data_IF_901786408861
#
_entry.id   IF_901786408861
#
_cell.length_a   1.000
_cell.length_b   1.000
_cell.length_c   1.000
_cell.angle_alpha   90.00
_cell.angle_beta   90.00
_cell.angle_gamma   90.00
#
_symmetry.space_group_name_H-M   'P 1'
#
loop_
_entity.id
_entity.type
_entity.pdbx_description
1 polymer ?
#
# COMPACT_ATOMS: atom_id res chain seq x y z
N UNK A 1 -23.53 17.11 31.36
CA UNK A 1 -22.87 16.71 29.64
C UNK A 1 -24.21 17.09 28.93
N UNK A 2 -24.59 17.56 27.84
CA UNK A 2 -25.96 17.20 26.88
C UNK A 2 -25.81 15.87 26.49
N UNK A 3 -26.62 15.52 25.72
CA UNK A 3 -26.77 14.13 24.85
C UNK A 3 -25.52 14.23 23.66
N UNK A 4 -25.41 15.84 22.80
CA UNK A 4 -24.71 15.88 21.71
C UNK A 4 -22.97 15.67 22.08
N UNK A 5 -22.66 16.10 23.55
CA UNK A 5 -21.37 16.31 23.99
C UNK A 5 -20.95 14.72 24.03
N UNK A 6 -22.03 14.33 24.52
CA UNK A 6 -21.47 12.27 24.94
C UNK A 6 -21.50 11.91 23.53
N UNK A 7 -22.09 11.84 22.56
CA UNK A 7 -22.37 11.66 21.27
C UNK A 7 -20.44 11.66 20.58
N UNK A 8 -20.33 13.28 20.39
CA UNK A 8 -18.97 13.82 20.37
C UNK A 8 -17.81 13.37 20.98
N UNK A 9 -17.83 12.97 22.43
CA UNK A 9 -16.89 12.24 23.30
C UNK A 9 -16.82 10.66 22.38
N UNK A 10 -18.06 9.99 22.16
CA UNK A 10 -17.72 8.91 21.96
C UNK A 10 -17.46 8.88 20.12
N UNK A 11 -17.83 9.53 19.31
CA UNK A 11 -17.35 9.58 18.15
C UNK A 11 -15.31 9.74 18.25
N UNK A 12 -15.27 10.55 18.98
CA UNK A 12 -13.41 10.90 18.93
C UNK A 12 -12.95 9.77 19.85
N UNK A 13 -13.29 9.38 20.80
CA UNK A 13 -13.13 8.09 21.74
C UNK A 13 -13.12 6.80 20.28
N UNK A 14 -13.91 6.54 19.70
CA UNK A 14 -14.06 5.28 18.40
C UNK A 14 -12.61 5.81 17.48
N UNK A 15 -12.30 7.02 17.13
CA UNK A 15 -10.96 7.62 16.04
C UNK A 15 -10.10 7.25 16.88
N UNK A 16 -9.94 8.00 17.72
CA UNK A 16 -8.73 7.32 18.74
C UNK A 16 -8.11 5.38 18.88
N UNK A 17 -9.72 5.08 19.03
CA UNK A 17 -9.45 3.59 19.10
C UNK A 17 -9.02 2.96 17.96
N UNK A 18 -9.65 3.12 17.02
CA UNK A 18 -9.29 2.62 15.19
C UNK A 18 -7.78 3.07 14.93
N UNK A 19 -7.40 4.13 15.81
CA UNK A 19 -5.76 4.34 15.50
C UNK A 19 -4.49 3.77 15.86
N UNK A 20 -5.04 3.58 17.39
CA UNK A 20 -4.21 2.84 18.10
C UNK A 20 -4.10 1.52 17.82
N UNK A 21 -4.82 0.84 17.27
CA UNK A 21 -5.48 -0.46 17.41
C UNK A 21 -4.68 -0.55 15.84
N UNK A 22 -4.74 0.40 14.66
CA UNK A 22 -4.07 0.06 13.81
C UNK A 22 -2.64 0.42 13.62
N UNK A 23 -2.03 1.27 14.97
CA UNK A 23 -0.57 1.18 14.90
C UNK A 23 0.11 0.09 15.60
N UNK A 24 -0.95 -0.47 16.29
CA UNK A 24 -0.03 -2.07 17.59
C UNK A 24 -0.37 -3.10 16.28
N UNK A 25 -1.04 -2.87 14.62
CA UNK A 25 -1.27 -4.42 14.29
C UNK A 25 0.00 -4.00 12.40
N UNK A 26 -0.03 -2.57 12.34
CA UNK A 26 0.78 -2.26 11.69
C UNK A 26 2.80 -2.27 12.26
N UNK A 27 2.98 -2.01 13.54
CA UNK A 27 4.13 -2.28 14.09
C UNK A 27 4.40 -3.25 14.48
N UNK A 28 3.50 -4.52 14.51
CA UNK A 28 3.53 -5.86 14.15
C UNK A 28 4.41 -6.13 12.97
N UNK A 29 3.66 -5.69 12.19
CA UNK A 29 3.95 -6.49 10.75
C UNK A 29 5.46 -5.58 10.30
N UNK A 30 5.81 -4.55 10.56
CA UNK A 30 6.84 -3.61 10.64
C UNK A 30 8.09 -4.76 11.51
N UNK A 31 7.58 -4.82 12.17
CA UNK A 31 8.54 -6.24 13.17
C UNK A 31 8.70 -7.13 12.31
N UNK A 32 8.18 -7.61 11.50
CA UNK A 32 8.08 -9.30 10.87
C UNK A 32 9.64 -8.77 9.38
N UNK A 33 8.63 -7.50 8.97
CA UNK A 33 9.87 -7.33 8.11
C UNK A 33 10.87 -6.63 8.19
N UNK A 34 11.19 -6.42 9.49
CA UNK A 34 12.70 -6.02 9.96
C UNK A 34 13.38 -7.52 10.12
N UNK A 35 12.91 -8.47 10.38
CA UNK A 35 12.95 -9.59 10.78
C UNK A 35 13.34 -10.69 9.11
N UNK A 36 12.78 -10.51 8.38
CA UNK A 36 13.04 -10.90 7.06
C UNK A 36 13.74 -10.07 6.07
N UNK A 37 14.15 -8.41 6.66
CA UNK A 37 15.17 -7.72 5.76
C UNK A 37 16.61 -8.35 6.85
N UNK A 38 16.49 -8.56 8.14
CA UNK A 38 17.69 -8.77 8.30
C UNK A 38 18.35 -10.42 8.10
N UNK A 39 17.67 -10.99 7.96
CA UNK A 39 17.92 -12.31 6.97
C UNK A 39 17.95 -11.86 5.68
N UNK A 40 17.08 -11.33 4.93
CA UNK A 40 18.26 -11.04 3.56
C UNK A 40 19.42 -10.71 3.35
N UNK A 41 19.61 -9.52 4.42
CA UNK A 41 21.18 -9.20 4.52
C UNK A 41 22.11 -10.17 4.85
N UNK A 42 21.42 -11.17 5.78
CA UNK A 42 22.51 -12.14 6.51
C UNK A 42 22.64 -13.31 4.78
N UNK A 43 22.11 -13.51 4.00
CA UNK A 43 21.88 -14.31 2.48
C UNK A 43 23.01 -13.57 2.29
N UNK A 44 22.38 -12.03 2.26
CA UNK A 44 23.45 -11.46 1.05
C UNK A 44 24.88 -11.38 1.21
N UNK A 45 25.31 -11.44 2.50
CA UNK A 45 26.54 -11.63 2.65
C UNK A 45 27.38 -12.82 2.91
N UNK A 46 26.19 -13.46 2.93
CA UNK A 46 26.79 -15.12 3.55
C UNK A 46 27.16 -15.61 1.61
N UNK A 47 26.48 -14.96 0.63
CA UNK A 47 26.18 -15.79 -0.49
C UNK A 47 27.88 -15.46 -1.24
N UNK A 48 28.65 -16.29 -1.71
CA UNK A 48 30.10 -15.93 -1.94
C UNK A 48 29.30 -15.97 -3.78
N UNK A 49 29.52 -14.94 -3.74
CA UNK A 49 29.16 -14.11 -5.14
C UNK A 49 30.22 -13.49 -5.58
N UNK A 50 30.62 -12.99 -7.35
CA UNK A 50 31.19 -12.19 -7.59
C UNK A 50 30.81 -10.66 -7.27
N UNK A 51 31.59 -9.58 -6.86
CA UNK A 51 31.25 -8.83 -6.66
C UNK A 51 31.19 -7.66 -7.63
N UNK A 52 30.76 -7.75 -8.54
CA UNK A 52 30.25 -6.98 -9.99
C UNK A 52 29.03 -6.55 -9.61
N UNK A 53 28.59 -5.02 -10.92
CA UNK A 53 28.02 -4.36 -10.75
C UNK A 53 26.37 -5.02 -10.19
N UNK A 54 25.92 -6.16 -10.24
CA UNK A 54 24.95 -6.59 -9.98
C UNK A 54 24.53 -6.50 -8.69
N UNK A 55 25.69 -7.07 -7.84
CA UNK A 55 25.78 -7.50 -6.58
C UNK A 55 25.51 -5.87 -5.73
N UNK A 56 26.36 -4.95 -6.13
CA UNK A 56 26.50 -3.30 -5.85
C UNK A 56 24.48 -2.91 -6.10
N UNK A 57 24.18 -3.15 -7.46
CA UNK A 57 22.89 -2.49 -7.60
C UNK A 57 21.43 -3.54 -6.54
N UNK A 58 21.95 -5.05 -6.28
CA UNK A 58 20.94 -5.40 -5.74
C UNK A 58 21.09 -5.16 -4.18
N UNK A 59 22.01 -4.48 -3.24
CA UNK A 59 22.49 -4.07 -1.95
C UNK A 59 21.78 -2.22 -2.11
N UNK A 60 21.87 -1.66 -3.49
CA UNK A 60 21.60 -0.23 -3.18
C UNK A 60 19.85 -0.48 -3.39
N UNK A 61 19.49 -1.06 -3.92
CA UNK A 61 17.56 -1.55 -4.08
C UNK A 61 17.53 -2.00 -2.40
N UNK A 62 18.03 -2.86 -1.67
CA UNK A 62 17.72 -3.55 -0.50
C UNK A 62 17.09 -2.03 0.43
N UNK A 63 18.91 -1.69 0.32
CA UNK A 63 18.85 -0.64 1.79
C UNK A 63 17.81 0.70 1.31
N UNK A 64 17.75 1.19 0.21
CA UNK A 64 16.80 1.84 -0.23
C UNK A 64 15.14 2.07 0.25
N UNK A 65 15.13 0.25 -0.30
CA UNK A 65 13.77 -0.17 0.05
C UNK A 65 13.43 0.15 2.20
N UNK A 66 14.43 -0.48 2.39
CA UNK A 66 14.25 -0.36 3.96
C UNK A 66 13.83 1.04 4.38
N UNK A 67 15.25 1.85 3.94
CA UNK A 67 14.96 3.55 4.60
C UNK A 67 13.29 3.85 4.08
N UNK A 68 12.95 3.39 2.94
CA UNK A 68 11.68 4.28 2.40
C UNK A 68 10.79 3.67 3.36
N UNK A 69 10.35 1.89 3.82
CA UNK A 69 9.78 1.76 5.00
C UNK A 69 10.07 2.08 5.90
N UNK A 70 10.87 2.46 6.55
CA UNK A 70 11.48 3.04 7.76
C UNK A 70 10.64 4.07 7.92
N UNK A 71 10.62 5.10 7.18
CA UNK A 71 10.56 6.83 6.92
C UNK A 71 8.57 6.72 6.96
N UNK A 72 8.23 5.45 5.94
CA UNK A 72 6.75 5.16 6.03
C UNK A 72 6.27 4.92 7.34
N UNK A 73 6.79 3.71 8.14
CA UNK A 73 6.76 3.50 9.07
C UNK A 73 6.31 4.58 10.18
N UNK A 74 7.84 5.48 10.16
CA UNK A 74 7.99 6.94 11.54
C UNK A 74 6.51 7.60 11.03
N UNK A 75 6.07 8.07 9.59
CA UNK A 75 5.33 8.57 9.52
C UNK A 75 4.05 8.52 9.42
N UNK A 76 3.95 7.38 10.22
CA UNK A 76 2.55 6.07 10.19
C UNK A 76 1.72 6.28 11.83
N UNK A 77 3.40 6.04 12.36
CA UNK A 77 2.99 5.94 14.29
C UNK A 77 2.91 7.26 15.05
N UNK A 78 3.66 8.08 14.25
CA UNK A 78 3.99 9.66 15.23
C UNK A 78 2.98 10.57 14.82
N UNK A 79 1.74 9.94 13.84
CA UNK A 79 0.27 11.22 13.87
C UNK A 79 -0.36 10.88 14.98
N UNK A 80 -0.15 9.50 15.82
CA UNK A 80 -1.20 9.24 16.57
C UNK A 80 -1.05 10.06 17.96
N UNK A 81 0.04 9.95 18.58
CA UNK A 81 0.70 10.85 19.22
C UNK A 81 0.12 12.27 19.58
N UNK A 82 0.74 12.91 18.37
CA UNK A 82 0.07 14.19 18.12
C UNK A 82 -1.12 14.46 17.91
N UNK A 83 -2.04 13.64 17.28
CA UNK A 83 -3.59 13.91 17.69
C UNK A 83 -4.17 13.39 19.20
N UNK A 84 -3.35 12.68 19.78
CA UNK A 84 -3.91 12.47 21.27
C UNK A 84 -3.54 13.36 21.98
N UNK A 85 -2.31 14.45 21.46
CA UNK A 85 -1.88 15.30 22.48
C UNK A 85 -3.01 16.52 22.29
N UNK A 86 -2.94 16.85 20.79
CA UNK A 86 -4.08 18.59 20.51
C UNK A 86 -5.40 18.02 20.86
N UNK A 87 -5.90 16.33 20.51
CA UNK A 87 -7.10 16.62 20.89
C UNK A 87 -7.80 15.88 21.79
N UNK A 88 -7.08 15.40 22.79
CA UNK A 88 -7.65 15.19 24.08
C UNK A 88 -6.67 15.71 25.20
N UNK A 89 -5.58 16.52 24.73
CA UNK A 89 -4.93 16.91 26.43
C UNK A 89 -4.94 18.29 26.17
N UNK A 90 -4.55 18.77 25.15
CA UNK A 90 -4.93 20.35 25.17
C UNK A 90 -6.58 20.68 25.31
N UNK A 91 -7.01 21.74 26.46
CA UNK A 91 -8.54 22.23 26.49
C UNK A 91 -8.34 23.11 25.90
N UNK A 92 -9.04 23.17 24.63
CA UNK A 92 -9.98 24.75 24.03
C UNK A 92 -11.28 24.83 24.43
N UNK A 93 -12.01 26.15 24.19
CA UNK A 93 -12.79 26.13 24.84
C UNK A 93 -13.94 25.99 24.31
N UNK A 94 -14.23 25.53 22.93
CA UNK A 94 -14.96 25.16 22.03
C UNK A 94 -15.25 23.36 22.46
N UNK A 95 -14.80 23.11 23.28
CA UNK A 95 -15.22 21.38 23.35
C UNK A 95 -13.55 20.42 22.85
N UNK A 96 -14.31 19.05 22.80
CA UNK A 96 -14.06 17.79 22.22
C UNK A 96 -13.53 18.31 20.39
N UNK A 97 -14.42 18.95 19.98
CA UNK A 97 -14.64 19.17 18.42
C UNK A 97 -14.00 20.31 17.78
N UNK A 98 -13.45 21.33 18.63
CA UNK A 98 -12.38 22.16 18.48
C UNK A 98 -11.02 21.66 18.33
N UNK A 99 -10.77 20.88 19.14
CA UNK A 99 -9.57 19.92 19.91
C UNK A 99 -9.17 19.56 18.81
N UNK A 100 -10.05 18.71 18.13
CA UNK A 100 -9.81 17.60 17.14
C UNK A 100 -9.54 18.05 15.78
N UNK A 101 -10.15 19.35 15.27
CA UNK A 101 -9.93 20.41 14.43
C UNK A 101 -8.71 21.22 14.60
N UNK A 102 -8.42 21.25 15.84
CA UNK A 102 -6.79 21.93 16.03
C UNK A 102 -5.70 20.96 15.81
N UNK A 103 -5.84 19.84 16.74
CA UNK A 103 -5.26 18.51 16.57
C UNK A 103 -4.49 18.18 14.91
N UNK A 104 -5.73 18.12 14.09
CA UNK A 104 -5.71 17.68 12.56
C UNK A 104 -4.87 19.18 12.08
N UNK A 105 -5.13 20.45 12.07
CA UNK A 105 -4.41 21.85 11.68
C UNK A 105 -2.89 21.26 11.70
N UNK A 106 -2.35 21.01 12.50
CA UNK A 106 -1.08 20.94 13.01
C UNK A 106 0.18 20.82 11.90
N UNK A 107 0.89 21.58 11.88
CA UNK A 107 1.58 21.54 10.56
C UNK A 107 2.65 20.01 10.61
N UNK A 108 3.24 19.28 11.73
CA UNK A 108 3.36 18.45 11.80
C UNK A 108 2.77 17.31 11.59
N UNK A 109 1.35 17.34 12.00
CA UNK A 109 0.81 16.20 11.22
C UNK A 109 0.19 16.13 10.21
N UNK A 110 0.03 17.21 9.65
CA UNK A 110 -0.19 17.80 7.59
C UNK A 110 0.85 17.11 7.42
N UNK A 111 2.33 17.47 7.71
CA UNK A 111 3.15 17.11 7.24
C UNK A 111 3.78 15.27 7.03
N UNK A 112 3.18 14.63 7.96
CA UNK A 112 3.45 12.94 8.43
C UNK A 112 2.47 12.35 7.26
N UNK A 113 0.90 12.92 7.73
CA UNK A 113 -0.15 12.32 6.73
C UNK A 113 0.44 12.28 5.51
N UNK A 114 0.78 13.69 4.79
CA UNK A 114 1.57 14.08 3.33
C UNK A 114 2.70 13.09 2.97
N UNK A 115 3.82 13.06 3.85
CA UNK A 115 4.65 11.82 3.58
C UNK A 115 3.99 10.25 3.64
N UNK A 116 3.36 9.80 4.27
CA UNK A 116 2.63 8.90 4.30
C UNK A 116 1.91 8.71 3.56
N UNK A 117 1.48 9.54 2.65
CA UNK A 117 -0.02 9.30 1.53
C UNK A 117 1.61 9.06 0.56
N UNK A 118 2.38 9.99 -0.33
CA UNK A 118 2.86 9.71 -1.07
C UNK A 118 4.16 8.86 -1.29
N UNK A 119 4.53 8.22 0.06
CA UNK A 119 5.71 6.72 0.40
C UNK A 119 4.59 5.53 0.32
N UNK A 120 3.34 5.43 0.53
CA UNK A 120 2.38 4.49 0.14
C UNK A 120 2.36 4.32 -1.22
N UNK A 121 2.10 5.19 -2.15
CA UNK A 121 2.24 5.07 -3.47
C UNK A 121 3.42 5.28 -4.53
N UNK A 122 4.52 5.73 -3.61
CA UNK A 122 5.67 5.13 -4.62
C UNK A 122 6.58 3.78 -3.89
N UNK A 123 6.27 3.46 -2.63
CA UNK A 123 7.21 2.17 -2.67
C UNK A 123 6.50 0.83 -3.35
N UNK A 124 5.08 0.59 -3.30
CA UNK A 124 4.22 -0.15 -4.77
C UNK A 124 5.10 -0.28 -5.93
N UNK A 125 5.16 1.00 -6.40
CA UNK A 125 5.81 0.93 -7.75
C UNK A 125 7.30 0.55 -8.21
N UNK A 126 7.89 0.98 -6.67
CA UNK A 126 9.47 0.13 -6.86
C UNK A 126 9.21 -1.60 -6.85
N UNK A 127 8.28 -2.07 -5.79
CA UNK A 127 7.88 -3.50 -5.92
C UNK A 127 7.59 -3.86 -7.05
N UNK A 128 6.53 -3.31 -8.15
CA UNK A 128 6.41 -3.60 -9.49
C UNK A 128 7.59 -3.88 -10.77
N UNK A 129 8.30 -2.67 -10.58
CA UNK A 129 9.59 -2.06 -11.44
C UNK A 129 10.60 -3.36 -10.89
N UNK A 130 10.41 -4.00 -9.59
CA UNK A 130 11.47 -5.33 -9.21
C UNK A 130 11.16 -6.83 -10.15
N UNK A 131 9.60 -6.42 -10.14
CA UNK A 131 8.98 -7.52 -10.88
C UNK A 131 8.91 -8.03 -12.01
N UNK A 132 9.18 -6.18 -12.62
CA UNK A 132 9.13 -6.39 -14.33
C UNK A 132 10.00 -6.87 -14.53
N UNK A 133 11.20 -6.11 -13.78
CA UNK A 133 12.91 -6.81 -14.33
C UNK A 133 13.14 -8.12 -14.30
N UNK A 134 12.33 -8.61 -13.29
CA UNK A 134 12.65 -9.93 -13.11
C UNK A 134 12.07 -10.86 -14.36
N UNK A 135 10.52 -10.34 -14.54
CA UNK A 135 9.67 -10.67 -15.69
C UNK A 135 10.46 -10.51 -17.15
N UNK A 136 11.37 -9.29 -17.04
CA UNK A 136 12.27 -9.27 -18.12
C UNK A 136 13.18 -10.20 -18.59
N UNK A 137 14.21 -10.36 -17.76
CA UNK A 137 15.69 -11.01 -17.40
C UNK A 137 15.20 -12.60 -18.03
N UNK A 138 13.81 -12.60 -17.86
CA UNK A 138 13.20 -14.45 -17.53
C UNK A 138 13.26 -14.70 -19.41
N UNK A 139 12.74 -13.40 -20.03
CA UNK A 139 12.17 -13.74 -21.30
C UNK A 139 13.20 -13.16 -22.38
N UNK A 140 14.33 -13.47 -22.58
CA UNK A 140 15.73 -13.04 -23.34
C UNK A 140 14.61 -12.93 -24.94
N UNK A 141 14.31 -13.74 -25.38
CA UNK A 141 13.67 -13.79 -26.53
C UNK A 141 12.56 -13.18 -27.42
N UNK A 142 11.62 -12.88 -26.48
CA UNK A 142 10.57 -12.33 -27.19
C UNK A 142 10.32 -10.87 -26.36
N UNK A 143 10.57 -9.83 -27.68
CA UNK A 143 10.44 -8.94 -27.63
C UNK A 143 8.93 -8.20 -27.20
N UNK A 144 8.00 -8.83 -27.39
CA UNK A 144 6.61 -8.50 -27.77
C UNK A 144 6.09 -8.34 -26.17
N UNK A 145 6.33 -9.21 -25.91
CA UNK A 145 6.04 -9.61 -23.93
C UNK A 145 6.94 -8.58 -23.27
N UNK A 146 8.65 -8.11 -23.53
CA UNK A 146 9.12 -6.91 -22.67
C UNK A 146 7.97 -5.79 -23.06
N UNK A 147 7.53 -5.36 -24.22
CA UNK A 147 7.21 -3.76 -24.66
C UNK A 147 5.78 -3.54 -23.83
N UNK A 148 4.78 -5.08 -24.06
CA UNK A 148 3.67 -5.23 -23.12
C UNK A 148 3.98 -4.74 -21.53
N UNK A 149 4.80 -5.62 -21.47
CA UNK A 149 5.22 -5.20 -19.69
C UNK A 149 5.72 -3.92 -19.05
N UNK A 150 6.30 -3.43 -19.89
CA UNK A 150 7.07 -1.96 -20.02
C UNK A 150 5.68 -0.98 -19.94
N UNK A 151 5.08 -0.96 -20.85
CA UNK A 151 3.97 -0.06 -21.35
C UNK A 151 2.59 -0.20 -19.72
N UNK A 152 2.67 -1.35 -19.52
CA UNK A 152 1.60 -1.68 -18.50
C UNK A 152 2.29 -1.13 -17.02
N UNK A 153 3.23 -1.42 -16.61
CA UNK A 153 4.13 -0.45 -15.50
C UNK A 153 4.34 0.79 -15.55
N UNK A 154 4.42 1.28 -17.09
CA UNK A 154 4.54 2.98 -17.22
C UNK A 154 3.18 3.52 -17.24
N UNK A 155 2.01 3.05 -17.44
CA UNK A 155 0.64 3.19 -17.36
C UNK A 155 0.34 2.94 -15.92
N UNK A 156 0.66 2.41 -14.77
CA UNK A 156 0.51 2.08 -13.87
C UNK A 156 0.94 3.42 -12.65
N UNK A 157 2.09 3.58 -13.11
CA UNK A 157 3.34 4.79 -12.75
C UNK A 157 2.37 6.09 -13.36
N UNK A 158 2.23 6.48 -14.32
CA UNK A 158 1.26 7.40 -14.85
C UNK A 158 0.19 7.70 -13.65
N UNK A 159 -0.67 6.94 -13.75
CA UNK A 159 -2.26 7.18 -13.21
C UNK A 159 -2.05 7.34 -11.76
N UNK A 160 -1.42 6.35 -10.85
CA UNK A 160 -0.88 6.84 -9.65
C UNK A 160 0.19 7.69 -8.91
N UNK A 161 0.77 8.36 -9.81
CA UNK A 161 1.35 9.70 -9.83
C UNK A 161 0.44 10.87 -9.85
N UNK A 162 -0.49 10.25 -11.12
CA UNK A 162 -2.19 11.81 -11.13
C UNK A 162 -2.73 11.50 -10.08
N UNK A 163 -3.03 10.47 -9.13
CA UNK A 163 -3.62 10.08 -7.74
C UNK A 163 -3.27 10.70 -7.09
N UNK A 164 -1.61 10.96 -6.99
CA UNK A 164 -1.27 11.47 -5.72
C UNK A 164 -1.23 13.23 -6.08
N UNK A 165 -1.03 13.27 -6.96
CA UNK A 165 -1.12 14.78 -7.12
C UNK A 165 -2.36 15.32 -7.41
N UNK A 166 -3.42 14.44 -7.58
CA UNK A 166 -4.98 15.03 -7.55
C UNK A 166 -5.47 15.04 -5.98
N UNK A 167 -4.73 13.60 -4.99
CA UNK A 167 -5.05 14.21 -3.58
C UNK A 167 -4.53 15.38 -2.86
N UNK A 168 -3.13 15.60 -3.26
CA UNK A 168 -2.44 16.89 -2.62
C UNK A 168 -3.06 18.13 -3.20
N UNK A 169 -3.69 18.19 -4.18
CA UNK A 169 -4.54 19.68 -5.25
C UNK A 169 -5.54 20.13 -4.39
N UNK A 170 -6.34 18.62 -4.34
CA UNK A 170 -7.68 18.29 -3.66
C UNK A 170 -7.96 18.52 -2.23
N UNK A 171 -6.73 18.44 -1.70
CA UNK A 171 -6.85 18.96 0.13
C UNK A 171 -7.06 20.48 -0.26
N UNK A 172 -6.43 21.49 -1.10
CA UNK A 172 -7.21 22.63 -1.01
C UNK A 172 -8.48 23.08 -1.53
N UNK A 173 -9.02 22.37 -1.89
CA UNK A 173 -10.46 22.43 -2.84
C UNK A 173 -11.48 21.46 -2.17
N UNK A 174 -12.26 21.67 -1.22
CA UNK A 174 -13.27 20.91 -1.07
C UNK A 174 -14.22 21.02 -1.96
N UNK A 175 -14.65 20.54 -2.68
CA UNK A 175 -16.21 20.37 -3.76
C UNK A 175 -16.33 18.93 -4.66
N UNK A 176 -17.18 18.35 -4.39
CA UNK A 176 -18.70 17.77 -4.90
C UNK A 176 -18.16 17.33 -5.88
N UNK A 177 -17.76 16.30 -6.63
CA UNK A 177 -18.14 15.59 -7.77
C UNK A 177 -17.97 13.81 -7.64
N UNK A 178 -18.87 13.21 -8.33
CA UNK A 178 -19.07 12.01 -8.14
C UNK A 178 -18.21 11.33 -9.25
N UNK A 179 -17.18 11.64 -9.56
CA UNK A 179 -15.81 11.00 -9.73
C UNK A 179 -15.44 9.75 -9.60
N UNK A 180 -15.46 8.69 -10.45
CA UNK A 180 -14.80 7.26 -10.34
C UNK A 180 -13.36 7.88 -9.75
N UNK A 181 -13.21 7.38 -8.32
CA UNK A 181 -12.04 7.85 -7.31
C UNK A 181 -10.60 7.19 -8.05
N UNK A 182 -9.75 8.16 -8.74
CA UNK A 182 -8.69 7.64 -9.34
C UNK A 182 -7.67 6.58 -8.47
N UNK A 183 -8.22 6.53 -7.06
CA UNK A 183 -7.34 5.72 -6.40
C UNK A 183 -7.69 4.09 -7.22
N UNK A 184 -9.11 4.01 -7.20
CA UNK A 184 -9.83 2.81 -7.98
C UNK A 184 -9.22 2.40 -9.22
N UNK A 185 -9.06 3.19 -10.11
CA UNK A 185 -7.90 3.13 -11.12
C UNK A 185 -6.78 2.32 -11.17
N UNK A 186 -6.25 3.53 -9.82
CA UNK A 186 -4.49 3.05 -9.80
C UNK A 186 -4.45 1.91 -9.17
N UNK A 187 -5.39 1.18 -8.19
CA UNK A 187 -4.87 -0.22 -7.26
C UNK A 187 -5.58 -1.21 -8.50
N UNK A 188 -6.46 -0.85 -9.39
CA UNK A 188 -6.93 -2.09 -10.34
C UNK A 188 -5.71 -1.90 -11.29
N UNK A 189 -5.20 -1.21 -11.65
CA UNK A 189 -4.02 -1.11 -12.64
C UNK A 189 -2.81 -1.80 -12.30
N UNK A 190 -1.77 -1.36 -10.72
CA UNK A 190 -0.99 -1.96 -10.08
C UNK A 190 -1.56 -3.33 -9.75
N UNK A 191 -2.46 -4.06 -9.78
CA UNK A 191 -3.46 -5.80 -9.40
C UNK A 191 -3.01 -6.19 -11.12
N UNK A 192 -3.25 -5.06 -11.82
CA UNK A 192 -3.52 -5.62 -13.69
C UNK A 192 -1.76 -5.88 -13.95
N UNK A 193 -1.14 -5.25 -13.52
CA UNK A 193 0.71 -5.18 -13.63
C UNK A 193 1.19 -6.74 -12.85
N UNK A 194 0.91 -6.63 -11.65
CA UNK A 194 1.20 -7.44 -10.88
C UNK A 194 0.24 -9.10 -11.68
N UNK A 195 -0.65 -9.48 -11.68
CA UNK A 195 -1.37 -10.43 -12.10
C UNK A 195 -0.49 -11.00 -13.70
N UNK A 196 -0.53 -9.94 -14.68
CA UNK A 196 -0.12 -9.81 -16.13
C UNK A 196 1.66 -10.65 -15.71
N UNK A 197 2.20 -9.79 -15.15
CA UNK A 197 4.09 -9.98 -14.44
C UNK A 197 4.06 -11.44 -14.18
N UNK A 198 3.00 -11.90 -13.28
CA UNK A 198 3.13 -13.03 -12.26
C UNK A 198 2.55 -14.34 -13.28
N UNK A 199 1.54 -13.74 -14.01
CA UNK A 199 1.30 -15.01 -15.18
C UNK A 199 2.40 -15.01 -16.32
N UNK A 200 2.92 -14.30 -16.32
CA UNK A 200 4.27 -14.34 -17.74
C UNK A 200 5.53 -14.83 -17.08
N UNK A 201 5.69 -14.87 -15.39
CA UNK A 201 6.61 -15.81 -15.22
C UNK A 201 6.31 -16.97 -15.19
N UNK A 202 5.21 -17.34 -14.62
CA UNK A 202 4.40 -18.51 -14.08
C UNK A 202 4.64 -19.54 -16.12
N UNK A 203 4.41 -18.48 -17.14
CA UNK A 203 3.99 -19.40 -18.24
C UNK A 203 5.62 -19.38 -18.76
N UNK A 204 6.37 -18.98 -18.71
CA UNK A 204 8.20 -18.95 -18.74
C UNK A 204 8.59 -20.08 -17.93
N UNK A 205 8.13 -20.22 -16.63
CA UNK A 205 8.23 -21.62 -15.72
C UNK A 205 7.72 -23.24 -16.50
N UNK A 206 6.62 -22.57 -16.62
CA UNK A 206 5.72 -24.00 -17.20
C UNK A 206 6.34 -24.11 -18.40
N UNK A 207 6.94 -23.28 -19.74
CA UNK A 207 7.69 -23.51 -21.05
C UNK A 207 8.91 -24.24 -20.58
N UNK A 208 9.44 -23.89 -19.78
CA UNK A 208 10.76 -24.44 -19.45
C UNK A 208 10.72 -26.01 -18.68
N UNK A 209 9.69 -26.24 -18.32
CA UNK A 209 9.17 -27.43 -17.32
C UNK A 209 8.57 -28.43 -18.22
N UNK A 210 7.87 -28.04 -19.67
CA UNK A 210 7.62 -28.96 -20.65
C UNK A 210 8.54 -29.05 -21.54
N UNK A 211 9.51 -27.99 -21.84
CA UNK A 211 10.64 -28.14 -22.26
C UNK A 211 11.61 -29.38 -22.17
N UNK A 212 12.00 -29.48 -20.48
CA UNK A 212 13.10 -30.17 -20.45
C UNK A 212 12.50 -31.52 -19.76
N UNK A 213 10.99 -32.01 -19.53
CA UNK A 213 10.53 -32.78 -19.44
C UNK A 213 10.02 -34.25 -20.67
N UNK A 214 10.32 -33.30 -22.04
CA UNK A 214 10.68 -34.00 -23.02
C UNK A 214 11.34 -34.87 -23.03
N UNK A 215 13.13 -34.31 -22.38
CA UNK A 215 14.17 -35.17 -22.04
C UNK A 215 14.41 -35.90 -21.00
N UNK A 216 13.93 -35.93 -20.09
CA UNK A 216 14.45 -37.07 -18.91
C UNK A 216 13.38 -36.74 -17.54
N UNK A 217 12.74 -38.19 -17.71
CA UNK A 217 11.93 -38.68 -16.79
C UNK A 217 11.99 -38.98 -14.69
N UNK A 218 13.82 -38.06 -14.67
CA UNK A 218 13.99 -38.40 -13.13
C UNK A 218 15.44 -37.26 -13.03
N UNK A 219 14.44 -36.13 -12.41
CA UNK A 219 15.73 -35.20 -11.78
C UNK A 219 15.24 -34.54 -10.81
N UNK A 220 16.03 -34.43 -10.12
CA UNK A 220 15.73 -33.39 -8.84
C UNK A 220 15.42 -31.75 -9.38
N UNK A 221 14.82 -31.57 -8.70
CA UNK A 221 14.45 -29.58 -9.12
C UNK A 221 15.56 -29.02 -9.10
N UNK A 222 15.76 -28.56 -10.75
CA UNK A 222 16.72 -27.44 -10.74
C UNK A 222 17.30 -26.19 -9.81
N UNK A 223 17.98 -25.62 -9.33
CA UNK A 223 18.22 -24.28 -8.48
C UNK A 223 17.06 -23.19 -9.29
N UNK A 224 17.14 -23.29 -10.71
CA UNK A 224 16.53 -22.12 -11.28
C UNK A 224 14.89 -22.49 -11.44
N UNK A 225 14.00 -23.65 -11.43
CA UNK A 225 13.10 -23.69 -11.25
C UNK A 225 12.76 -23.35 -9.87
N UNK A 226 13.51 -23.79 -8.42
CA UNK A 226 12.96 -23.52 -7.24
C UNK A 226 12.84 -22.21 -6.99
N UNK A 227 13.72 -21.26 -7.72
CA UNK A 227 13.76 -19.92 -7.53
C UNK A 227 12.19 -18.98 -8.36
N UNK A 228 11.94 -19.65 -9.33
CA UNK A 228 11.06 -19.16 -10.51
C UNK A 228 9.69 -19.66 -9.17
N UNK A 229 9.93 -20.94 -8.68
CA UNK A 229 8.28 -21.10 -7.81
C UNK A 229 8.12 -20.50 -6.77
N UNK A 230 9.29 -19.88 -6.14
CA UNK A 230 9.93 -19.28 -5.01
C UNK A 230 9.20 -17.97 -5.08
N UNK A 231 9.38 -16.92 -6.40
CA UNK A 231 9.05 -15.88 -6.88
C UNK A 231 7.02 -16.06 -7.52
N UNK A 232 7.02 -16.98 -8.09
CA UNK A 232 5.18 -17.32 -8.19
C UNK A 232 4.37 -17.25 -6.85
N UNK A 233 5.26 -17.85 -5.70
CA UNK A 233 4.20 -18.21 -4.72
C UNK A 233 4.14 -16.77 -3.87
N UNK A 234 5.44 -15.83 -3.64
CA UNK A 234 5.69 -14.65 -3.62
C UNK A 234 4.67 -13.43 -4.29
N UNK A 235 4.51 -13.79 -5.76
CA UNK A 235 3.89 -12.85 -6.14
C UNK A 235 1.89 -13.13 -6.10
N UNK A 236 2.15 -14.43 -6.14
CA UNK A 236 0.37 -14.77 -5.43
C UNK A 236 0.02 -14.43 -4.17
N UNK A 237 0.68 -14.63 -3.07
CA UNK A 237 0.63 -13.66 -1.89
C UNK A 237 0.41 -12.15 -1.81
N UNK A 238 1.25 -11.43 -2.71
CA UNK A 238 1.25 -10.04 -2.69
C UNK A 238 0.24 -9.59 -3.54
N UNK A 239 -0.22 -10.27 -4.33
CA UNK A 239 -2.20 -10.44 -5.29
C UNK A 239 -3.13 -10.37 -4.41
N UNK A 240 -2.92 -11.87 -3.71
CA UNK A 240 -3.78 -11.59 -2.26
C UNK A 240 -3.85 -10.57 -1.47
N UNK A 241 -2.90 -10.13 -0.38
CA UNK A 241 -3.00 -8.91 -0.36
C UNK A 241 -3.54 -7.78 -0.77
N UNK A 242 -3.02 -7.52 -1.89
CA UNK A 242 -4.16 -6.24 -3.14
C UNK A 242 -5.28 -6.51 -3.01
N UNK A 243 -5.72 -7.78 -3.47
CA UNK A 243 -7.04 -7.96 -3.12
C UNK A 243 -7.81 -7.47 -2.06
N UNK A 244 -7.47 -8.22 -0.97
CA UNK A 244 -8.18 -7.86 0.65
C UNK A 244 -7.89 -6.20 0.89
N UNK A 245 -6.55 -5.57 0.69
CA UNK A 245 -7.08 -4.24 0.74
C UNK A 245 -7.85 -3.31 -0.47
N UNK A 246 -7.92 -3.94 -1.39
CA UNK A 246 -9.24 -3.65 -2.33
C UNK A 246 -10.34 -3.18 -1.63
N UNK A 247 -10.55 -4.87 -0.88
CA UNK A 247 -12.21 -5.05 -0.69
C UNK A 247 -12.30 -4.34 0.45
N UNK A 248 -11.68 -4.24 1.54
CA UNK A 248 -11.23 -3.34 2.90
C UNK A 248 -11.76 -1.94 2.08
N UNK A 249 -10.95 -1.16 0.94
CA UNK A 249 -11.38 0.06 0.51
C UNK A 249 -13.27 0.54 -0.03
N UNK A 250 -13.03 -1.05 -0.40
CA UNK A 250 -14.79 -1.25 -1.34
C UNK A 250 -15.81 -1.22 -0.26
N UNK A 251 -15.22 -1.64 0.91
CA UNK A 251 -16.41 -1.82 2.04
C UNK A 251 -16.64 -0.24 3.07
N UNK A 252 -15.37 0.43 3.26
CA UNK A 252 -15.03 1.68 4.25
C UNK A 252 -16.04 2.69 3.11
N UNK A 253 -15.82 2.62 1.87
CA UNK A 253 -16.72 3.78 0.99
C UNK A 253 -18.30 3.43 0.97
N UNK A 254 -18.99 1.65 1.12
CA UNK A 254 -19.74 1.71 1.27
C UNK A 254 -20.46 1.88 2.74
N UNK A 255 -19.87 1.95 3.58
CA UNK A 255 -20.46 2.27 4.93
C UNK A 255 -20.56 3.73 5.10
N UNK A 256 -19.34 4.35 4.66
CA UNK A 256 -19.57 5.46 4.90
C UNK A 256 -20.52 6.32 4.01
N UNK A 257 -21.22 5.95 2.69
CA UNK A 257 -22.23 6.46 2.04
C UNK A 257 -23.71 5.85 2.70
N UNK A 258 -23.68 4.71 3.06
CA UNK A 258 -24.87 4.60 4.14
C UNK A 258 -25.34 5.18 5.00
N UNK A 259 -24.24 5.41 6.32
CA UNK A 259 -24.17 6.48 7.12
C UNK A 259 -24.69 7.70 6.60
N UNK A 260 -24.13 8.66 5.73
CA UNK A 260 -24.91 9.86 5.47
C UNK A 260 -26.32 9.96 4.69
N UNK A 261 -26.52 8.34 4.61
CA UNK A 261 -28.11 8.46 3.70
C UNK A 261 -28.87 8.42 5.10
N UNK A 262 -28.42 7.76 6.19
CA UNK A 262 -29.06 7.58 7.16
C UNK A 262 -29.33 9.16 8.19
N UNK A 263 -28.59 9.70 7.73
CA UNK A 263 -28.20 10.78 8.79
C UNK A 263 -29.02 11.99 7.86
N UNK A 264 -29.23 11.98 6.34
CA UNK A 264 -30.33 12.70 5.68
C UNK A 264 -31.71 12.17 5.89
N UNK A 265 -31.93 11.36 6.53
CA UNK A 265 -33.16 10.70 6.34
C UNK A 265 -34.00 10.77 7.64
N UNK A 266 -32.58 11.14 9.14
CA UNK A 266 -32.96 11.43 10.09
C UNK A 266 -33.25 12.86 10.75
N UNK A 267 -32.41 14.33 9.33
CA UNK A 267 -32.21 14.88 9.55
C UNK A 267 -33.63 15.45 8.58
N UNK A 268 -34.52 14.47 7.45
CA UNK A 268 -35.91 15.13 6.80
C UNK A 268 -36.67 14.72 7.74
N UNK A 269 -36.63 13.53 8.47
CA UNK A 269 -37.86 13.30 9.12
C UNK A 269 -38.19 14.40 10.73
N UNK A 270 -37.03 14.82 11.56
CA UNK A 270 -36.92 16.20 12.12
C UNK A 270 -37.70 17.37 11.30
N UNK A 271 -37.10 17.74 10.72
CA UNK A 271 -37.95 18.76 9.41
C UNK A 271 -39.50 18.61 9.47
N UNK A 272 -39.83 17.12 9.43
CA UNK A 272 -41.48 17.37 9.32
C UNK A 272 -42.29 17.16 10.45
N UNK A 273 -41.29 17.24 11.60
CA UNK A 273 -42.12 17.07 12.71
C UNK A 273 -42.24 18.51 13.55
N UNK A 274 -41.69 20.03 13.14
CA UNK A 274 -42.07 21.30 13.84
C UNK A 274 -42.40 22.03 12.19
#
# INVERSE_FOLDING_TARGET
MTPEEVAEVKSAGSLFFIDVVSDIFLSTLFGIYCLAYCISLYIYFNTKGNAGNAKKAMICVLLGNFVLMLILFVSFVAVTPELVKYGLVVILPGGIMEQIVAANSQSQVTILTNLYSWLSNVIPFIADIVIVWRAWALWTNNTKVKWTLLLLTFADIAVSLADSVVHSTVFQRRSNESAISLDWVAVILSLSVNLIATCSIAFQAWLHYKSMNSISSRRRQTRGERILLLLLESGAVYMAVQLLAIITVALSNTYDQSFHLEEMLTLSQQVQLQ
#
